data_IF_903759759246
#
_entry.id   IF_903759759246
#
_cell.length_a   1.000
_cell.length_b   1.000
_cell.length_c   1.000
_cell.angle_alpha   90.00
_cell.angle_beta   90.00
_cell.angle_gamma   90.00
#
_symmetry.space_group_name_H-M   'P 1'
#
loop_
_entity.id
_entity.type
_entity.pdbx_description
1 polymer ?
#
# COMPACT_ATOMS: atom_id res chain seq x y z
N UNK A 1 -6.92 -17.14 -6.25
CA UNK A 1 -6.51 -15.78 -5.74
C UNK A 1 -7.27 -15.44 -4.91
N UNK A 2 -6.44 -15.00 -3.53
CA UNK A 2 -7.53 -14.47 -2.40
C UNK A 2 -6.67 -12.81 -2.25
N UNK A 3 -7.36 -12.34 -1.39
CA UNK A 3 -6.77 -11.23 -0.04
C UNK A 3 -6.58 -11.10 0.83
N UNK A 4 -5.51 -11.67 1.38
CA UNK A 4 -5.22 -11.69 2.83
C UNK A 4 -4.46 -10.04 3.52
N UNK A 5 -4.52 -10.12 4.89
CA UNK A 5 -4.05 -9.31 5.66
C UNK A 5 -2.48 -9.87 6.53
N UNK A 6 -1.62 -9.56 6.42
CA UNK A 6 -0.09 -9.98 6.49
C UNK A 6 -0.59 -9.63 8.67
N UNK A 7 -1.24 -9.00 9.20
CA UNK A 7 -1.37 -8.94 10.43
C UNK A 7 -2.45 -10.31 10.85
N UNK A 8 -3.14 -10.96 9.99
CA UNK A 8 -4.47 -11.38 10.49
C UNK A 8 -3.74 -13.18 9.71
N UNK A 9 -2.78 -13.23 9.26
CA UNK A 9 -2.45 -14.88 9.31
C UNK A 9 -1.54 -15.67 10.06
N UNK A 10 -1.30 -16.87 10.20
CA UNK A 10 -0.51 -17.26 11.09
C UNK A 10 0.80 -17.39 10.78
N UNK A 11 1.36 -17.73 9.65
CA UNK A 11 2.97 -18.08 9.27
C UNK A 11 3.13 -16.51 8.86
N UNK A 12 3.22 -15.37 9.60
CA UNK A 12 4.34 -14.12 9.40
C UNK A 12 4.92 -14.30 8.95
N UNK A 13 5.95 -15.27 9.32
CA UNK A 13 7.37 -15.55 8.89
C UNK A 13 7.45 -15.73 7.35
N UNK A 14 6.73 -16.84 6.83
CA UNK A 14 6.63 -17.03 5.50
C UNK A 14 6.10 -15.23 4.59
N UNK A 15 5.49 -15.02 4.88
CA UNK A 15 4.72 -14.08 4.19
C UNK A 15 5.66 -12.78 4.33
N UNK A 16 6.82 -12.36 5.26
CA UNK A 16 7.46 -11.59 5.37
C UNK A 16 8.45 -11.56 4.82
N UNK A 17 9.09 -12.76 4.44
CA UNK A 17 10.24 -13.56 3.19
C UNK A 17 9.49 -13.01 2.14
N UNK A 18 8.11 -13.45 1.75
CA UNK A 18 7.98 -13.10 0.15
C UNK A 18 7.74 -12.09 0.14
N UNK A 19 7.15 -10.89 1.07
CA UNK A 19 7.79 -9.27 0.57
C UNK A 19 8.79 -9.26 0.57
N UNK A 20 9.86 -9.82 0.93
CA UNK A 20 11.20 -9.23 0.90
C UNK A 20 11.88 -9.79 -0.13
N UNK A 21 11.37 -10.55 -1.17
CA UNK A 21 11.52 -10.71 -2.19
C UNK A 21 11.39 -10.18 -3.37
N UNK A 22 10.78 -8.58 -3.13
CA UNK A 22 10.73 -7.44 -3.99
C UNK A 22 11.85 -7.03 -4.14
N UNK A 23 11.78 -6.97 -5.89
CA UNK A 23 13.09 -6.20 -6.18
C UNK A 23 12.87 -4.77 -5.85
N UNK A 24 11.54 -4.18 -5.69
CA UNK A 24 12.15 -2.71 -5.26
C UNK A 24 12.12 -2.47 -3.79
N UNK A 25 13.17 -0.99 -3.59
CA UNK A 25 13.73 -0.43 -2.82
C UNK A 25 12.76 -0.11 -1.43
N UNK A 26 11.49 0.42 -1.49
CA UNK A 26 10.60 0.31 -0.94
C UNK A 26 10.05 -0.88 -0.39
N UNK A 27 9.62 -1.60 -1.71
CA UNK A 27 9.59 -2.85 -0.77
C UNK A 27 10.16 -3.72 0.10
N UNK A 28 11.80 -3.22 -0.19
CA UNK A 28 12.33 -4.13 1.07
C UNK A 28 12.93 -3.29 2.46
N UNK A 29 12.16 -1.81 2.15
CA UNK A 29 11.86 -1.06 3.28
C UNK A 29 10.92 -2.00 4.09
N UNK A 30 9.59 -2.13 3.15
CA UNK A 30 8.46 -2.52 4.33
C UNK A 30 8.94 -3.80 4.80
N UNK A 31 9.54 -4.85 4.00
CA UNK A 31 10.49 -5.98 4.76
C UNK A 31 10.87 -5.97 6.30
N UNK A 32 12.11 -4.87 6.04
CA UNK A 32 12.89 -4.07 7.49
C UNK A 32 12.00 -3.71 8.46
N UNK A 33 11.07 -2.88 8.52
CA UNK A 33 10.14 -2.63 9.28
C UNK A 33 9.03 -3.56 9.65
N UNK A 34 8.47 -4.47 8.57
CA UNK A 34 7.76 -5.90 9.67
C UNK A 34 9.25 -6.81 10.50
N UNK A 35 10.07 -6.59 9.91
CA UNK A 35 11.23 -7.29 10.65
C UNK A 35 11.50 -7.14 11.51
N UNK A 36 11.43 -5.68 12.27
CA UNK A 36 11.99 -4.66 13.36
C UNK A 36 10.37 -4.48 13.96
N UNK A 37 9.19 -4.78 13.58
CA UNK A 37 7.50 -4.67 14.30
C UNK A 37 7.64 -2.86 14.49
N UNK A 38 8.38 -2.32 13.28
CA UNK A 38 8.15 -0.81 13.42
C UNK A 38 7.41 -0.50 12.48
N UNK A 39 6.33 -0.84 11.47
CA UNK A 39 5.52 -0.45 10.69
C UNK A 39 4.26 0.39 11.28
N UNK A 40 3.74 -0.36 12.02
CA UNK A 40 2.69 0.12 13.03
C UNK A 40 2.55 1.06 13.54
N UNK A 41 4.01 1.73 14.29
CA UNK A 41 4.61 2.93 15.07
C UNK A 41 4.80 3.79 14.25
N UNK A 42 5.44 3.59 12.57
CA UNK A 42 5.91 4.81 11.72
C UNK A 42 4.23 4.72 10.68
N UNK A 43 3.08 3.75 10.71
CA UNK A 43 2.48 3.87 9.64
C UNK A 43 0.75 3.83 10.51
N UNK A 44 0.84 3.90 11.30
CA UNK A 44 -0.55 3.83 12.57
C UNK A 44 -1.23 2.41 12.51
N UNK A 45 -1.83 2.47 14.01
CA UNK A 45 -2.08 1.31 14.64
C UNK A 45 -3.11 0.00 14.08
N UNK A 46 -3.96 1.29 13.00
CA UNK A 46 -4.70 0.75 11.99
C UNK A 46 -4.14 0.20 10.68
N UNK A 47 -3.03 0.12 10.34
CA UNK A 47 -2.16 -0.13 9.44
C UNK A 47 -2.40 -1.96 9.27
N UNK A 48 -2.66 -2.07 7.73
CA UNK A 48 -3.15 -3.18 6.70
C UNK A 48 -2.11 -3.17 5.72
N UNK A 49 -1.46 -4.67 5.65
CA UNK A 49 -0.34 -4.95 4.56
C UNK A 49 -0.98 -6.27 3.83
N UNK A 50 -2.05 -5.34 2.82
CA UNK A 50 -3.23 -6.20 2.19
C UNK A 50 -2.21 -6.91 0.63
N UNK A 51 -1.90 -8.49 1.20
CA UNK A 51 -1.53 -9.13 -0.16
C UNK A 51 -2.42 -9.78 -0.98
N UNK A 52 -2.11 -9.81 -2.49
CA UNK A 52 -2.93 -10.60 -3.07
C UNK A 52 -1.85 -11.94 -3.28
N UNK A 53 -2.55 -13.14 -3.00
CA UNK A 53 -1.97 -14.86 -3.26
C UNK A 53 -2.76 -15.66 -3.93
N UNK A 54 -1.62 -16.76 -4.80
CA UNK A 54 -2.72 -17.88 -5.14
C UNK A 54 -1.60 -19.12 -4.21
N UNK A 55 -2.27 -19.59 -3.43
CA UNK A 55 -1.83 -20.97 -2.43
C UNK A 55 -0.73 -20.11 -1.82
N UNK A 56 0.74 -20.67 -1.64
CA UNK A 56 1.93 -19.88 -1.47
C UNK A 56 2.46 -19.00 -2.01
N UNK A 57 2.05 -18.62 -3.31
CA UNK A 57 2.54 -17.30 -4.13
C UNK A 57 2.10 -16.36 -4.03
N UNK A 58 2.99 -14.79 -3.29
CA UNK A 58 2.60 -13.86 -3.10
C UNK A 58 2.69 -13.15 -4.93
N UNK A 59 1.55 -12.40 -4.94
CA UNK A 59 1.24 -12.02 -6.28
C UNK A 59 1.75 -10.27 -6.17
N UNK A 60 0.97 -9.98 -5.12
CA UNK A 60 1.11 -8.57 -5.12
C UNK A 60 0.95 -7.91 -4.08
N UNK A 61 1.55 -6.59 -2.98
CA UNK A 61 1.23 -6.16 -2.09
C UNK A 61 0.61 -4.78 -1.85
N UNK A 62 -0.03 -4.53 -1.22
CA UNK A 62 0.04 -2.57 -0.47
C UNK A 62 -0.34 -2.30 0.91
N UNK A 63 -0.29 -1.51 1.63
CA UNK A 63 -0.60 -1.08 2.76
C UNK A 63 -1.72 0.13 2.92
N UNK A 64 -2.59 -0.44 3.54
CA UNK A 64 -3.62 0.65 3.94
C UNK A 64 -3.48 1.14 5.45
N UNK A 65 -2.86 2.55 5.31
CA UNK A 65 -2.35 2.96 6.70
C UNK A 65 -2.85 4.42 7.19
N UNK A 66 -2.80 4.53 8.41
CA UNK A 66 -3.04 6.02 8.31
C UNK A 66 -2.38 6.78 8.28
N UNK A 67 -1.10 7.04 8.42
CA UNK A 67 -0.22 7.50 7.57
C UNK A 67 0.76 6.94 6.77
N UNK A 68 1.40 8.09 5.67
CA UNK A 68 2.74 7.49 4.62
C UNK A 68 4.10 8.30 4.76
N UNK A 69 4.86 8.06 3.39
CA UNK A 69 5.69 9.16 3.17
C UNK A 69 5.68 10.87 3.35
N UNK A 70 4.00 11.17 3.45
CA UNK A 70 3.57 12.30 3.42
C UNK A 70 2.91 12.60 4.72
N UNK A 71 3.67 13.17 5.85
CA UNK A 71 3.58 12.97 6.93
C UNK A 71 2.24 13.98 7.43
N UNK A 72 1.21 14.45 6.86
CA UNK A 72 0.33 15.61 6.71
C UNK A 72 -0.93 14.39 7.94
N UNK A 73 -1.19 14.75 8.60
CA UNK A 73 -2.16 13.83 9.67
C UNK A 73 -3.28 13.94 9.64
N UNK A 74 -3.60 15.30 8.58
CA UNK A 74 -5.17 15.70 8.00
C UNK A 74 -5.54 14.66 7.05
N UNK A 75 -4.67 14.20 5.99
CA UNK A 75 -4.78 13.17 5.22
C UNK A 75 -4.60 11.99 5.56
N UNK A 76 -6.06 10.90 5.89
CA UNK A 76 -6.09 10.42 6.08
C UNK A 76 -7.33 9.29 5.19
N UNK A 77 -7.17 7.99 4.84
CA UNK A 77 -6.00 6.63 5.07
C UNK A 77 -5.48 6.85 3.69
N UNK A 78 -4.06 6.24 3.93
CA UNK A 78 -3.11 6.36 2.61
C UNK A 78 -2.88 4.95 2.31
N UNK A 79 -3.14 4.73 0.59
CA UNK A 79 -2.58 3.47 0.30
C UNK A 79 -1.10 3.39 -0.56
N UNK A 80 0.03 3.16 0.78
CA UNK A 80 1.92 3.18 0.48
C UNK A 80 1.90 1.35 0.00
N UNK A 81 3.27 1.86 -0.23
CA UNK A 81 4.21 0.51 -0.57
C UNK A 81 3.28 -0.35 -1.88
N UNK A 82 2.97 0.30 -2.38
CA UNK A 82 2.08 -0.54 -3.65
C UNK A 82 3.01 -1.60 -4.72
N UNK A 83 3.25 -2.83 -4.78
CA UNK A 83 4.09 -3.08 -5.51
C UNK A 83 3.13 -4.86 -6.43
N UNK A 84 3.85 -5.24 -7.40
CA UNK A 84 3.40 -6.32 -8.26
C UNK A 84 4.78 -6.81 -8.53
N UNK A 85 5.15 -8.74 -8.26
CA UNK A 85 6.08 -9.29 -8.82
C UNK A 85 6.21 -8.93 -10.09
N UNK A 86 7.20 -8.45 -10.85
CA UNK A 86 7.85 -8.65 -12.65
C UNK A 86 6.58 -9.42 -13.15
N UNK A 87 6.91 -10.97 -13.28
CA UNK A 87 5.89 -12.24 -13.75
C UNK A 87 4.55 -11.65 -13.09
N UNK A 88 3.99 -11.00 -12.64
CA UNK A 88 2.32 -11.01 -12.65
C UNK A 88 2.09 -9.70 -13.07
N UNK A 89 3.18 -9.03 -13.45
CA UNK A 89 2.61 -7.55 -14.45
C UNK A 89 1.73 -7.58 -15.59
N UNK A 90 0.99 -7.00 -15.83
CA UNK A 90 0.10 -6.82 -17.03
C UNK A 90 -0.94 -7.49 -16.94
N UNK A 91 -1.53 -8.09 -15.25
CA UNK A 91 -2.69 -8.28 -15.54
C UNK A 91 -4.01 -7.72 -14.28
N UNK A 92 -3.04 -6.43 -14.44
CA UNK A 92 -3.91 -5.72 -13.49
C UNK A 92 -4.26 -6.00 -11.85
N UNK A 93 -3.65 -7.33 -11.54
CA UNK A 93 -3.75 -7.02 -9.65
C UNK A 93 -3.57 -6.37 -8.79
N UNK A 94 -2.97 -5.23 -9.45
CA UNK A 94 -2.21 -3.78 -8.29
C UNK A 94 -3.80 -3.41 -8.46
N UNK A 95 -5.06 -3.71 -9.30
CA UNK A 95 -6.12 -2.78 -8.84
C UNK A 95 -7.44 -3.68 -8.11
N UNK A 96 -7.04 -5.02 -8.06
CA UNK A 96 -7.76 -5.71 -7.18
C UNK A 96 -7.13 -5.12 -5.48
N UNK A 97 -6.06 -5.52 -5.97
CA UNK A 97 -5.59 -4.75 -4.05
C UNK A 97 -6.30 -3.06 -3.92
N UNK A 98 -6.44 -2.29 -5.35
CA UNK A 98 -6.48 -0.62 -4.77
C UNK A 98 -8.51 -0.79 -4.24
N UNK A 99 -9.17 -2.09 -5.38
CA UNK A 99 -10.07 -2.18 -4.88
C UNK A 99 -10.66 -2.78 -3.61
N UNK A 100 -10.33 -3.45 -3.06
CA UNK A 100 -10.02 -4.06 -1.74
C UNK A 100 -9.73 -2.65 -0.75
N UNK A 101 -8.79 -2.65 -1.03
CA UNK A 101 -8.36 -1.76 -0.44
C UNK A 101 -9.35 -0.21 0.29
N UNK A 102 -10.66 0.41 -1.08
CA UNK A 102 -11.58 1.00 -1.11
C UNK A 102 -12.67 0.56 -0.31
N UNK A 103 -12.22 -0.50 -0.14
CA UNK A 103 -13.89 -1.24 -0.14
C UNK A 103 -13.69 -1.18 1.51
N UNK A 104 -12.33 -1.36 1.81
CA UNK A 104 -12.28 -1.90 3.91
C UNK A 104 -12.09 -0.59 4.02
N UNK A 105 -11.64 0.76 3.55
CA UNK A 105 -11.72 1.95 4.15
C UNK A 105 -12.88 2.56 4.12
N UNK A 106 -14.09 2.04 3.61
CA UNK A 106 -15.44 2.92 3.01
C UNK A 106 -15.96 2.33 4.41
N UNK A 107 -15.83 0.59 4.17
CA UNK A 107 -16.46 0.34 5.33
C UNK A 107 -15.82 0.87 7.34
N UNK A 108 -14.28 1.29 7.02
CA UNK A 108 -14.45 2.03 8.18
C UNK A 108 -14.73 3.42 8.05
N UNK A 109 -15.65 3.58 7.31
CA UNK A 109 -16.12 5.55 7.29
C UNK A 109 -15.29 6.20 6.50
N UNK A 110 -13.84 5.74 6.09
CA UNK A 110 -13.41 6.46 5.58
C UNK A 110 -14.83 7.33 3.81
N UNK A 111 -14.04 8.74 3.88
CA UNK A 111 -14.95 9.30 2.42
C UNK A 111 -13.84 8.91 1.00
N UNK A 112 -12.52 8.92 1.75
CA UNK A 112 -11.80 9.17 0.62
C UNK A 112 -10.27 8.70 0.98
N UNK A 113 -9.36 8.49 0.09
CA UNK A 113 -8.01 7.37 -0.21
C UNK A 113 -7.13 8.09 -0.53
N UNK A 114 -5.84 8.62 -0.20
CA UNK A 114 -5.16 9.28 -0.57
C UNK A 114 -3.54 8.31 -1.07
N UNK A 115 -3.11 8.58 -2.14
CA UNK A 115 -1.65 7.80 -2.62
C UNK A 115 -0.64 9.07 -2.98
N UNK A 116 0.28 9.13 -2.32
CA UNK A 116 1.78 10.01 -2.68
C UNK A 116 2.83 9.14 -3.87
N UNK A 117 3.22 9.27 -4.95
CA UNK A 117 4.05 9.05 -6.00
C UNK A 117 4.25 9.77 -6.78
N UNK A 118 5.74 9.64 -7.78
CA UNK A 118 6.31 10.21 -8.37
C UNK A 118 5.97 9.84 -10.14
N UNK A 119 4.86 8.55 -9.68
CA UNK A 119 4.39 8.10 -11.44
C UNK A 119 2.75 9.53 -11.60
N UNK A 120 2.78 9.92 -13.20
CA UNK A 120 1.58 9.77 -13.61
C UNK A 120 1.44 8.89 -14.68
N UNK A 121 -0.13 9.00 -14.73
CA UNK A 121 -1.11 7.84 -15.65
C UNK A 121 -0.85 6.61 -14.97
N UNK A 122 -0.40 6.16 -13.78
CA UNK A 122 -0.71 4.93 -13.40
C UNK A 122 -2.04 4.76 -12.38
N UNK A 123 -1.99 5.54 -11.17
CA UNK A 123 -3.49 5.73 -10.88
C UNK A 123 -4.84 6.48 -11.17
N UNK A 124 -4.38 7.03 -12.02
CA UNK A 124 -5.72 7.77 -12.92
C UNK A 124 -6.35 6.60 -13.56
N UNK A 125 -5.46 5.13 -13.94
CA UNK A 125 -6.41 4.48 -14.43
C UNK A 125 -7.38 3.66 -13.95
N UNK A 126 -7.18 4.23 -12.36
CA UNK A 126 -7.99 3.85 -11.16
C UNK A 126 -8.63 4.25 -10.55
N UNK A 127 -9.29 5.82 -11.35
CA UNK A 127 -10.01 6.70 -10.72
C UNK A 127 -9.17 7.92 -9.72
N UNK A 128 -8.01 7.59 -9.06
CA UNK A 128 -7.84 8.70 -8.41
C UNK A 128 -7.34 10.00 -9.58
N UNK A 129 -7.72 10.66 -8.86
CA UNK A 129 -7.56 12.43 -9.78
C UNK A 129 -5.91 13.02 -8.77
N UNK A 130 -5.34 13.89 -9.60
CA UNK A 130 -3.86 14.44 -9.01
C UNK A 130 -5.15 15.25 -7.93
N UNK A 131 -4.42 15.94 -7.10
CA UNK A 131 -5.07 16.46 -5.63
C UNK A 131 -3.87 17.83 -5.40
N UNK A 132 -2.71 17.32 -5.29
CA UNK A 132 -1.81 18.63 -4.90
C UNK A 132 -0.57 18.21 -4.46
N UNK A 133 1.05 18.33 -4.89
CA UNK A 133 1.73 18.17 -4.67
C UNK A 133 2.26 18.85 -3.20
N UNK A 134 2.65 17.70 -2.46
CA UNK A 134 3.14 17.78 -0.76
C UNK A 134 4.69 17.50 -0.70
N UNK A 135 5.24 17.49 0.49
CA UNK A 135 6.71 17.18 0.89
C UNK A 135 6.19 15.54 1.66
N UNK A 136 6.77 14.77 0.91
CA UNK A 136 7.46 13.56 1.99
C UNK A 136 8.25 13.82 2.84
N UNK A 137 8.72 13.10 3.55
CA UNK A 137 9.51 12.57 4.90
C UNK A 137 10.83 13.10 4.44
N UNK A 138 11.55 12.79 3.57
CA UNK A 138 12.56 13.65 2.87
C UNK A 138 12.84 14.72 2.29
N UNK A 139 11.20 15.58 2.11
CA UNK A 139 11.58 16.84 1.94
C UNK A 139 11.60 17.16 0.68
N UNK A 140 11.24 15.55 -0.21
CA UNK A 140 11.10 15.59 -2.07
C UNK A 140 9.82 16.01 -2.27
N UNK A 141 9.44 16.75 -3.36
CA UNK A 141 8.02 17.16 -3.63
C UNK A 141 7.40 15.42 -4.38
N UNK A 142 6.56 15.65 -3.80
CA UNK A 142 5.77 13.89 -4.01
C UNK A 142 4.67 14.31 -4.56
N UNK A 143 3.77 13.95 -5.78
CA UNK A 143 2.59 13.95 -5.88
C UNK A 143 1.19 13.12 -5.29
N UNK A 144 0.38 13.78 -4.53
CA UNK A 144 -0.41 13.61 -4.10
C UNK A 144 -1.68 13.35 -5.27
N UNK A 145 -2.11 12.10 -5.02
CA UNK A 145 -3.66 11.31 -5.58
C UNK A 145 -4.90 11.21 -5.03
N UNK A 146 -5.94 11.35 -5.14
CA UNK A 146 -7.03 11.44 -4.33
C UNK A 146 -8.20 10.65 -4.71
N UNK A 147 -9.05 9.49 -4.44
CA UNK A 147 -9.94 9.44 -5.15
C UNK A 147 -11.06 9.17 -3.87
N UNK A 148 -12.33 9.70 -4.25
CA UNK A 148 -13.53 9.62 -3.39
C UNK A 148 -14.19 8.01 -3.32
N UNK A 149 -15.13 7.91 -2.00
CA UNK A 149 -15.24 6.32 -1.72
C UNK A 149 -16.51 6.62 -1.93
#
# INVERSE_FOLDING_TARGET
>A
MEIINYFDVDDKIFWKEEIGKSDWGAGQYLYRLLNNNQLLDLCGNSTKVLMLVEGKTLISFCTLAEQDDVRDTSLTPWIGFVYTFPEFRGHRYLGKLLEYAKNVAASEGATHIYISTNHIGLYEKYGYSFYKLMKDDENQDSRVYKINL
#
